data_IF_435022173892
#
_entry.id   IF_435022173892
#
_cell.length_a   1.000
_cell.length_b   1.000
_cell.length_c   1.000
_cell.angle_alpha   90.00
_cell.angle_beta   90.00
_cell.angle_gamma   90.00
#
_symmetry.space_group_name_H-M   'P 1'
#
loop_
_entity.id
_entity.type
_entity.pdbx_description
1 polymer ?
#
# COMPACT_ATOMS: atom_id res chain seq x y z
N UNK A 1 -3.71 -10.91 -22.43
CA UNK A 1 -3.15 -10.59 -21.82
C UNK A 1 -2.62 -9.79 -21.80
N UNK A 2 -2.47 -8.05 -21.49
CA UNK A 2 -1.72 -7.17 -21.73
C UNK A 2 -0.56 -7.39 -20.53
N UNK A 3 0.84 -6.44 -20.76
CA UNK A 3 1.94 -6.56 -19.19
C UNK A 3 1.75 -5.80 -18.64
N UNK A 4 0.43 -4.76 -18.58
CA UNK A 4 -0.31 -4.55 -17.50
C UNK A 4 -0.88 -5.26 -16.43
N UNK A 5 -1.84 -6.29 -17.43
CA UNK A 5 -2.42 -7.13 -16.23
C UNK A 5 -1.21 -8.25 -15.62
N UNK A 6 -0.60 -8.55 -16.56
CA UNK A 6 0.69 -9.52 -15.69
C UNK A 6 1.45 -8.29 -14.61
N UNK A 7 1.41 -7.59 -14.38
CA UNK A 7 2.11 -6.73 -13.71
C UNK A 7 1.00 -6.78 -12.46
N UNK A 8 -0.28 -6.50 -13.01
CA UNK A 8 -1.23 -6.04 -11.18
C UNK A 8 -1.04 -7.64 -10.64
N UNK A 9 -1.65 -8.93 -11.48
CA UNK A 9 -1.71 -9.89 -11.19
C UNK A 9 -0.04 -10.27 -10.22
N UNK A 10 0.99 -9.97 -10.69
CA UNK A 10 1.96 -10.27 -9.81
C UNK A 10 2.07 -9.67 -8.50
N UNK A 11 1.45 -8.26 -8.26
CA UNK A 11 1.39 -6.95 -6.92
C UNK A 11 0.33 -8.09 -6.30
N UNK A 12 -0.75 -8.22 -7.12
CA UNK A 12 -2.27 -8.98 -6.08
C UNK A 12 -1.57 -10.53 -5.51
N UNK A 13 -1.05 -11.11 -6.28
CA UNK A 13 -0.69 -12.07 -5.95
C UNK A 13 0.98 -12.72 -4.96
N UNK A 14 1.54 -11.75 -5.07
CA UNK A 14 2.68 -11.32 -4.45
C UNK A 14 2.09 -10.85 -2.56
N UNK A 15 1.22 -10.07 -2.53
CA UNK A 15 0.54 -9.33 -1.53
C UNK A 15 -0.12 -10.24 -0.80
N UNK A 16 -1.33 -11.47 -1.54
CA UNK A 16 -2.19 -11.98 -0.93
C UNK A 16 -1.30 -13.24 -0.66
N UNK A 17 -0.07 -13.66 -0.79
CA UNK A 17 0.53 -14.64 -0.21
C UNK A 17 1.50 -14.15 0.60
N UNK A 18 2.23 -13.27 0.35
CA UNK A 18 2.38 -12.75 1.94
C UNK A 18 1.54 -11.66 3.03
N UNK A 19 0.50 -11.46 2.67
CA UNK A 19 -0.70 -11.56 3.86
C UNK A 19 -0.87 -12.88 4.53
N UNK A 20 -1.73 -14.06 3.30
CA UNK A 20 -1.10 -15.23 3.88
C UNK A 20 -0.21 -15.92 5.01
N UNK A 21 1.02 -15.96 4.32
CA UNK A 21 2.38 -16.34 5.00
C UNK A 21 2.72 -15.21 6.71
N UNK A 22 2.66 -14.15 6.67
CA UNK A 22 2.69 -13.08 7.57
C UNK A 22 1.65 -13.58 8.63
N UNK A 23 0.44 -13.78 8.00
CA UNK A 23 -0.90 -13.36 9.00
C UNK A 23 -1.47 -12.46 9.28
N UNK A 24 -2.69 -12.24 9.90
CA UNK A 24 -3.13 -10.51 9.96
C UNK A 24 -2.81 -10.25 11.05
N UNK A 25 -2.11 -10.65 11.99
CA UNK A 25 -1.44 -10.15 13.33
C UNK A 25 -0.42 -9.46 13.08
N UNK A 26 -0.05 -10.18 12.36
CA UNK A 26 1.59 -9.49 12.16
C UNK A 26 1.34 -8.09 11.25
N UNK A 27 0.54 -7.95 10.23
CA UNK A 27 -0.17 -6.99 9.60
C UNK A 27 -0.24 -5.88 10.31
N UNK A 28 -1.51 -6.26 10.96
CA UNK A 28 -1.83 -5.20 12.07
C UNK A 28 -1.13 -5.04 12.59
N UNK A 29 -0.45 -5.47 13.39
CA UNK A 29 1.24 -5.12 13.99
C UNK A 29 2.01 -4.16 13.53
N UNK A 30 2.27 -4.48 12.13
CA UNK A 30 2.92 -3.14 11.46
C UNK A 30 2.01 -2.20 11.32
N UNK A 31 1.02 -2.18 11.05
CA UNK A 31 -0.02 -0.85 10.74
C UNK A 31 -0.01 0.02 11.94
N UNK A 32 -0.01 -0.73 13.39
CA UNK A 32 -0.09 0.03 14.46
C UNK A 32 1.26 0.46 15.07
N UNK A 33 2.40 -0.24 14.97
CA UNK A 33 3.71 -0.02 15.37
C UNK A 33 3.91 1.14 14.43
N UNK A 34 3.78 1.06 13.06
CA UNK A 34 3.85 2.12 12.38
C UNK A 34 2.84 3.90 12.80
N UNK A 35 2.16 3.55 12.75
CA UNK A 35 1.12 4.67 13.76
C UNK A 35 1.46 5.19 15.10
N UNK A 36 2.03 4.22 15.78
CA UNK A 36 2.14 4.42 17.23
C UNK A 36 3.88 5.13 17.26
N UNK A 37 4.26 4.09 16.21
CA UNK A 37 6.20 5.00 16.22
C UNK A 37 5.98 6.09 15.46
N UNK A 38 5.39 7.01 14.65
CA UNK A 38 5.27 8.27 14.38
C UNK A 38 4.95 8.96 15.12
N UNK A 39 3.67 8.69 16.19
CA UNK A 39 3.06 9.50 17.37
C UNK A 39 3.80 9.44 18.76
N UNK A 40 4.56 8.77 18.76
CA UNK A 40 5.85 8.02 19.84
C UNK A 40 7.31 9.08 19.63
N UNK A 41 7.59 9.12 18.18
CA UNK A 41 8.37 9.64 17.32
C UNK A 41 8.68 11.50 17.59
N UNK A 42 6.67 11.72 17.08
CA UNK A 42 6.65 13.04 17.23
C UNK A 42 6.39 13.54 18.61
N UNK A 43 6.01 13.36 19.31
CA UNK A 43 6.05 13.23 20.83
C UNK A 43 7.06 13.07 21.64
N UNK A 44 8.30 12.74 21.28
CA UNK A 44 9.28 12.31 22.57
C UNK A 44 10.72 11.92 21.55
N UNK A 45 10.48 12.83 20.42
CA UNK A 45 11.27 12.60 19.25
C UNK A 45 12.91 12.67 20.24
N UNK A 46 13.08 13.14 21.71
CA UNK A 46 14.34 13.42 22.19
C UNK A 46 14.65 12.26 23.10
N UNK A 47 14.20 11.11 23.14
CA UNK A 47 14.17 10.10 24.03
C UNK A 47 15.93 9.40 23.89
N UNK A 48 16.05 9.49 22.44
CA UNK A 48 17.52 8.68 22.03
C UNK A 48 18.21 10.05 21.76
N UNK A 49 18.14 11.53 21.43
CA UNK A 49 18.99 12.17 22.10
C UNK A 49 20.35 12.46 22.27
N UNK A 50 20.48 11.66 23.66
CA UNK A 50 21.19 11.61 24.26
C UNK A 50 22.53 10.89 24.29
N UNK A 51 21.99 9.60 23.36
CA UNK A 51 22.54 8.37 23.03
C UNK A 51 23.22 8.93 21.64
N UNK A 52 22.12 9.22 21.04
CA UNK A 52 22.66 9.63 19.46
C UNK A 52 23.52 10.96 19.08
N UNK A 53 23.09 12.23 19.73
CA UNK A 53 24.10 13.32 19.56
C UNK A 53 25.63 13.39 20.59
N UNK A 54 26.22 12.46 20.88
CA UNK A 54 27.40 12.16 21.79
C UNK A 54 28.47 11.41 20.14
N UNK A 55 27.63 10.56 19.06
CA UNK A 55 28.35 9.95 18.14
C UNK A 55 28.00 10.86 16.87
N UNK A 56 27.68 12.03 16.65
CA UNK A 56 27.58 13.06 15.83
C UNK A 56 27.55 14.50 16.13
N UNK A 57 28.35 15.03 15.30
CA UNK A 57 28.38 17.15 15.16
C UNK A 57 27.73 17.44 14.63
N UNK A 58 26.65 17.00 13.90
CA UNK A 58 26.01 18.08 13.46
C UNK A 58 24.47 17.94 14.11
N UNK A 59 23.34 18.72 14.72
CA UNK A 59 22.52 18.64 15.87
C UNK A 59 21.09 18.26 14.51
N UNK A 60 21.25 18.68 13.62
CA UNK A 60 20.27 18.19 12.54
C UNK A 60 20.16 16.80 11.79
N UNK A 61 21.37 16.37 11.74
CA UNK A 61 21.54 15.14 11.42
C UNK A 61 21.13 14.27 12.91
N UNK A 62 21.41 14.64 14.06
CA UNK A 62 21.38 13.71 15.03
C UNK A 62 19.68 13.61 15.46
N UNK A 63 19.07 14.81 15.32
CA UNK A 63 17.47 14.85 15.45
C UNK A 63 16.78 14.14 14.50
N UNK A 64 17.06 13.85 13.49
CA UNK A 64 16.60 12.95 12.79
C UNK A 64 17.21 11.54 12.57
N UNK A 65 18.21 11.34 12.67
CA UNK A 65 18.58 9.82 13.64
C UNK A 65 17.87 9.42 14.70
N UNK A 66 17.83 10.37 15.57
CA UNK A 66 17.21 10.16 16.80
C UNK A 66 15.90 9.50 17.03
N UNK A 67 14.90 10.52 15.87
CA UNK A 67 13.79 10.13 15.32
C UNK A 67 13.39 8.64 15.00
N UNK A 68 13.97 8.41 13.46
CA UNK A 68 14.05 7.32 12.99
C UNK A 68 14.32 5.74 13.87
N UNK A 69 15.56 6.37 14.85
CA UNK A 69 15.88 4.92 15.83
C UNK A 69 14.98 4.62 16.69
N UNK A 70 13.43 6.30 17.05
CA UNK A 70 12.67 6.00 17.72
C UNK A 70 11.62 5.24 17.27
N UNK A 71 11.31 5.60 16.28
CA UNK A 71 10.35 5.02 15.63
C UNK A 71 10.90 3.82 15.09
N UNK A 72 11.86 3.01 14.99
CA UNK A 72 12.10 1.92 14.82
C UNK A 72 12.37 0.82 15.84
N UNK A 73 12.58 1.63 17.05
CA UNK A 73 12.41 0.92 18.64
C UNK A 73 10.80 0.21 18.70
N UNK A 74 9.62 1.64 18.39
CA UNK A 74 8.82 1.65 18.71
C UNK A 74 8.10 0.10 17.88
N UNK A 75 8.15 0.06 16.49
CA UNK A 75 7.96 -0.74 15.79
C UNK A 75 8.45 -2.42 16.02
N UNK A 76 9.94 -1.81 16.36
CA UNK A 76 10.04 -3.49 16.28
C UNK A 76 9.11 -3.94 18.32
N UNK A 77 9.14 -2.94 18.64
CA UNK A 77 8.16 -3.37 20.41
C UNK A 77 6.95 -4.03 19.64
N UNK A 78 6.45 -3.14 19.28
CA UNK A 78 5.00 -3.71 18.60
C UNK A 78 5.25 -4.91 17.80
N UNK A 79 5.71 -4.79 16.84
CA UNK A 79 6.29 -6.34 16.04
C UNK A 79 6.28 -7.63 17.12
N UNK A 80 7.26 -7.37 17.80
CA UNK A 80 7.33 -8.69 18.79
C UNK A 80 6.08 -8.64 20.15
N UNK A 81 5.54 -7.90 20.26
CA UNK A 81 3.80 -8.68 20.81
C UNK A 81 3.16 -8.79 20.52
N UNK A 82 3.06 -8.44 19.02
CA UNK A 82 2.33 -9.67 17.70
C UNK A 82 2.96 -10.72 17.55
N UNK A 83 4.32 -10.76 17.53
CA UNK A 83 4.71 -11.98 17.27
C UNK A 83 4.76 -13.22 18.52
N UNK A 84 4.34 -12.39 19.43
CA UNK A 84 4.12 -13.18 21.18
C UNK A 84 2.31 -13.46 21.20
N UNK A 85 1.96 -12.73 20.42
CA UNK A 85 0.31 -12.99 20.64
C UNK A 85 0.26 -13.90 19.24
N UNK A 86 0.56 -13.84 18.32
CA UNK A 86 0.43 -15.35 17.16
C UNK A 86 0.83 -16.16 17.59
N UNK A 87 2.23 -16.16 18.43
CA UNK A 87 2.78 -17.64 18.88
C UNK A 87 1.72 -18.56 19.78
N UNK A 88 1.06 -17.40 20.56
CA UNK A 88 0.26 -17.80 21.68
C UNK A 88 -1.11 -18.64 21.24
N UNK A 89 -1.83 -17.84 20.18
CA UNK A 89 -2.97 -18.05 19.27
C UNK A 89 -2.86 -19.29 18.58
N UNK A 90 -1.35 -19.56 17.82
CA UNK A 90 -1.09 -21.18 17.34
C UNK A 90 -1.62 -22.28 17.82
N UNK A 91 -1.73 -21.94 19.42
CA UNK A 91 -1.93 -23.55 20.32
C UNK A 91 -2.99 -23.67 20.02
N UNK A 92 -3.80 -23.04 19.42
CA UNK A 92 -5.56 -22.97 18.83
C UNK A 92 -6.21 -23.34 17.68
N UNK A 93 -6.72 -23.76 17.21
CA UNK A 93 -7.75 -23.74 15.52
C UNK A 93 -7.77 -22.35 15.45
N UNK A 94 -7.37 -21.35 15.92
CA UNK A 94 -7.47 -19.85 15.20
C UNK A 94 -6.53 -19.83 14.45
N UNK A 95 -5.24 -20.44 13.75
CA UNK A 95 -4.54 -20.45 13.46
C UNK A 95 -5.00 -19.83 11.68
N UNK A 96 -5.45 -21.03 11.38
CA UNK A 96 -6.13 -21.11 9.62
C UNK A 96 -7.10 -19.72 9.73
N UNK A 97 -7.83 -19.04 10.83
CA UNK A 97 -8.47 -17.96 10.49
C UNK A 97 -7.55 -16.80 10.49
N UNK A 98 -6.19 -16.81 11.18
CA UNK A 98 -5.12 -15.54 10.98
C UNK A 98 -4.77 -15.39 9.57
N UNK A 99 -4.45 -16.37 9.20
CA UNK A 99 -3.95 -16.52 7.89
C UNK A 99 -4.60 -16.47 6.19
N UNK A 100 -6.06 -16.35 6.57
CA UNK A 100 -6.93 -16.36 5.96
C UNK A 100 -7.36 -15.09 5.92
N UNK A 101 -7.65 -14.24 7.08
CA UNK A 101 -7.76 -12.83 7.14
C UNK A 101 -6.47 -12.09 6.25
N UNK A 102 -5.46 -12.26 7.09
CA UNK A 102 -4.18 -12.21 6.26
C UNK A 102 -3.73 -12.16 4.89
N UNK A 103 -4.48 -13.31 4.29
CA UNK A 103 -4.80 -13.03 2.64
C UNK A 103 -5.69 -12.31 2.54
N UNK A 104 -6.63 -11.98 3.07
CA UNK A 104 -7.77 -10.84 2.69
C UNK A 104 -6.99 -9.57 2.82
N UNK A 105 -6.71 -9.25 4.05
CA UNK A 105 -6.03 -7.96 3.74
C UNK A 105 -4.98 -8.04 3.43
N UNK A 106 -3.74 -8.67 3.10
CA UNK A 106 -2.92 -8.83 1.80
C UNK A 106 -3.38 -8.24 -0.02
N UNK A 107 -4.40 -9.08 -0.01
CA UNK A 107 -5.19 -8.68 -1.32
C UNK A 107 -6.36 -7.18 -1.43
N UNK A 108 -6.62 -7.04 -0.15
CA UNK A 108 -6.70 -5.42 -0.12
C UNK A 108 -5.57 -4.76 -0.30
N UNK A 109 -4.63 -4.56 0.19
CA UNK A 109 -3.35 -4.26 0.25
C UNK A 109 -2.63 -4.12 -1.36
N UNK A 110 -3.01 -5.50 -1.90
CA UNK A 110 -2.37 -5.73 -3.02
C UNK A 110 -3.32 -4.68 -4.37
N UNK A 111 -4.59 -4.86 -4.20
CA UNK A 111 -5.76 -4.01 -4.91
C UNK A 111 -5.78 -2.67 -5.09
N UNK A 112 -5.37 -1.87 -3.56
CA UNK A 112 -4.67 -0.51 -3.26
C UNK A 112 -3.19 -0.13 -3.99
N UNK A 113 -2.63 -0.82 -4.07
CA UNK A 113 -1.43 -0.26 -4.51
C UNK A 113 -1.09 -1.08 -6.18
N UNK A 114 -1.92 -1.85 -6.76
CA UNK A 114 -2.42 -1.66 -8.26
C UNK A 114 -3.39 -0.45 -8.33
N UNK A 115 -4.40 -0.05 -7.76
CA UNK A 115 -5.18 1.30 -7.86
C UNK A 115 -4.10 2.39 -8.19
N UNK A 116 -3.55 2.33 -6.64
CA UNK A 116 -2.10 3.54 -7.34
C UNK A 116 -1.78 3.85 -8.33
N UNK A 117 -0.76 2.47 -9.01
CA UNK A 117 0.19 2.15 -10.15
C UNK A 117 -1.05 2.56 -11.19
N UNK A 118 -1.94 2.39 -11.50
CA UNK A 118 -2.78 2.75 -12.46
C UNK A 118 -3.38 4.40 -12.60
N UNK A 119 -3.83 4.50 -11.96
CA UNK A 119 -3.41 6.27 -11.60
C UNK A 119 -2.37 6.87 -11.70
N UNK A 120 -1.53 6.27 -11.15
CA UNK A 120 0.18 7.27 -11.75
C UNK A 120 0.25 6.52 -13.39
N UNK A 121 -0.02 5.48 -13.94
CA UNK A 121 -0.11 5.51 -14.89
C UNK A 121 -0.90 6.65 -16.15
N UNK A 122 -1.99 6.60 -15.22
CA UNK A 122 -3.33 7.52 -16.27
C UNK A 122 -2.86 8.68 -16.23
N UNK A 123 -2.11 9.20 -15.03
CA UNK A 123 -1.77 10.50 -15.08
C UNK A 123 -0.49 10.84 -15.59
N UNK A 124 0.75 10.10 -15.97
CA UNK A 124 1.84 10.07 -16.75
C UNK A 124 1.45 9.69 -18.21
N UNK A 125 0.46 9.17 -18.96
CA UNK A 125 0.33 8.22 -20.16
C UNK A 125 -0.99 8.67 -20.09
N UNK A 126 -1.40 9.58 -21.19
CA UNK A 126 -2.28 9.85 -21.85
C UNK A 126 -3.33 9.11 -22.66
N UNK A 127 -1.98 8.28 -23.69
CA UNK A 127 -2.16 7.42 -24.63
C UNK A 127 -1.53 6.42 -24.57
N UNK A 128 -1.26 5.23 -24.05
CA UNK A 128 -1.03 3.60 -23.73
C UNK A 128 -1.97 2.44 -24.33
N UNK A 129 -1.73 2.26 -25.52
CA UNK A 129 -3.15 0.82 -26.17
C UNK A 129 -2.34 -0.01 -24.84
N UNK A 130 -1.62 -0.27 -23.91
CA UNK A 130 -1.19 -0.78 -22.77
C UNK A 130 -2.30 -0.41 -21.76
N UNK A 131 -2.95 0.54 -21.57
CA UNK A 131 -4.12 0.70 -20.19
C UNK A 131 -5.72 0.69 -21.02
N UNK A 132 -5.98 0.71 -22.37
CA UNK A 132 -7.18 0.12 -23.37
C UNK A 132 -7.20 -1.20 -23.26
N UNK A 133 -6.17 -2.27 -23.82
CA UNK A 133 -6.38 -3.45 -23.78
C UNK A 133 -6.43 -4.32 -22.51
N UNK A 134 -6.34 -3.50 -21.05
CA UNK A 134 -6.01 -4.37 -19.87
C UNK A 134 -7.29 -4.67 -19.68
N UNK A 135 -7.66 -6.34 -19.17
CA UNK A 135 -9.27 -6.35 -18.39
C UNK A 135 -9.20 -6.39 -17.62
N UNK A 136 -7.57 -5.61 -16.57
CA UNK A 136 -7.93 -5.59 -14.73
C UNK A 136 -8.59 -4.28 -15.29
N UNK A 137 -8.44 -3.16 -15.90
CA UNK A 137 -8.39 -1.56 -15.61
C UNK A 137 -10.09 -1.53 -15.23
N UNK A 138 -10.86 -2.11 -15.59
CA UNK A 138 -12.07 -1.66 -15.63
C UNK A 138 -12.28 -1.64 -13.68
N UNK A 139 -11.77 -2.83 -13.09
CA UNK A 139 -12.03 -3.49 -12.02
C UNK A 139 -11.55 -2.44 -11.15
N UNK A 140 -10.10 -2.21 -11.05
CA UNK A 140 -9.40 -1.32 -10.57
C UNK A 140 -9.84 0.25 -10.84
N UNK A 141 -10.29 0.54 -11.78
CA UNK A 141 -10.74 1.77 -12.68
C UNK A 141 -11.70 2.73 -11.10
N UNK A 142 -12.98 1.44 -10.59
CA UNK A 142 -13.25 2.07 -9.48
C UNK A 142 -12.80 2.68 -8.20
N UNK A 143 -11.25 1.82 -8.02
CA UNK A 143 -11.25 2.17 -6.74
C UNK A 143 -10.03 3.24 -6.75
N UNK A 144 -9.53 3.10 -8.22
CA UNK A 144 -8.37 4.47 -8.33
C UNK A 144 -9.28 6.20 -8.67
N UNK A 145 -10.85 5.80 -9.38
CA UNK A 145 -11.21 6.98 -9.04
C UNK A 145 -11.50 7.43 -7.80
N UNK A 146 -12.11 6.72 -6.95
CA UNK A 146 -12.20 6.78 -5.53
C UNK A 146 -10.71 7.82 -4.89
N UNK A 147 -10.00 6.96 -5.19
CA UNK A 147 -8.22 7.43 -4.68
C UNK A 147 -7.80 8.67 -5.34
N UNK A 148 -8.52 9.44 -6.70
CA UNK A 148 -8.28 10.23 -7.33
C UNK A 148 -9.34 11.89 -6.94
N UNK A 149 -10.23 11.38 -6.11
CA UNK A 149 -11.09 12.39 -5.45
C UNK A 149 -10.35 13.10 -4.13
N UNK A 150 -8.97 11.93 -3.55
CA UNK A 150 -8.38 13.04 -2.41
C UNK A 150 -6.80 13.24 -3.41
N UNK A 151 -6.75 13.40 -4.39
CA UNK A 151 -6.11 14.22 -5.34
C UNK A 151 -5.92 16.17 -5.28
N UNK A 152 -4.63 16.65 -5.31
CA UNK A 152 -4.80 18.00 -5.68
C UNK A 152 -5.34 18.26 -6.88
N UNK A 153 -6.21 19.26 -7.19
CA UNK A 153 -7.32 19.79 -8.23
C UNK A 153 -6.75 20.03 -9.73
N UNK A 154 -5.23 20.42 -9.46
CA UNK A 154 -4.31 19.48 -10.55
C UNK A 154 -4.09 18.24 -11.62
N UNK A 155 -3.66 17.95 -9.99
CA UNK A 155 -3.88 16.34 -10.95
C UNK A 155 -5.25 15.48 -11.42
N UNK A 156 -6.22 15.95 -10.27
CA UNK A 156 -7.69 15.76 -10.15
C UNK A 156 -8.24 16.16 -11.76
N UNK A 157 -7.89 17.04 -12.40
CA UNK A 157 -8.15 17.20 -13.73
C UNK A 157 -7.71 16.32 -14.97
N UNK A 158 -6.41 16.67 -14.76
CA UNK A 158 -5.54 15.37 -15.64
C UNK A 158 -6.25 13.72 -15.91
N UNK A 159 -6.35 13.38 -14.72
CA UNK A 159 -7.06 12.27 -13.88
C UNK A 159 -8.17 11.99 -15.15
N UNK A 160 -9.19 12.81 -14.30
CA UNK A 160 -10.80 12.89 -15.19
C UNK A 160 -10.42 13.24 -16.57
N UNK A 161 -9.48 13.97 -17.06
CA UNK A 161 -10.11 14.13 -18.78
C UNK A 161 -9.14 13.10 -19.28
N UNK A 162 -7.90 11.95 -18.89
CA UNK A 162 -7.67 10.74 -19.60
C UNK A 162 -8.33 10.13 -19.28
N UNK A 163 -8.98 9.49 -17.98
CA UNK A 163 -9.99 8.21 -18.05
C UNK A 163 -11.08 8.49 -18.51
N UNK A 164 -11.42 9.81 -18.24
CA UNK A 164 -12.72 10.23 -19.62
C UNK A 164 -12.61 9.25 -21.45
N UNK A 165 -11.38 9.85 -21.61
CA UNK A 165 -10.55 9.29 -22.98
C UNK A 165 -10.63 7.90 -23.16
N UNK A 166 -10.16 7.25 -22.01
CA UNK A 166 -9.80 5.76 -21.75
C UNK A 166 -11.20 5.00 -21.73
N UNK A 167 -12.18 5.72 -21.17
CA UNK A 167 -13.87 5.23 -21.41
C UNK A 167 -14.44 5.20 -22.56
N UNK A 168 -14.48 6.03 -23.52
CA UNK A 168 -15.02 6.78 -24.37
C UNK A 168 -14.40 5.76 -25.64
N UNK A 169 -12.80 5.54 -25.40
CA UNK A 169 -12.20 4.35 -26.52
C UNK A 169 -12.69 3.08 -26.39
N UNK A 170 -12.91 2.64 -24.86
CA UNK A 170 -13.28 1.66 -24.84
C UNK A 170 -15.37 1.10 -25.18
N UNK A 171 -15.32 2.19 -25.15
CA UNK A 171 -17.37 2.10 -25.35
C UNK A 171 -16.85 2.25 -26.94
N UNK A 172 -16.28 2.63 -27.64
CA UNK A 172 -16.49 2.93 -28.86
C UNK A 172 -16.26 1.37 -29.71
N UNK A 173 -14.97 0.85 -29.06
CA UNK A 173 -14.52 -0.73 -29.86
C UNK A 173 -16.09 -1.45 -29.43
N UNK A 174 -17.03 -1.23 -28.26
CA UNK A 174 -17.97 -2.62 -28.25
C UNK A 174 -18.97 -1.60 -29.16
N UNK A 175 -19.30 -0.90 -29.68
CA UNK A 175 -20.00 -0.43 -30.78
C UNK A 175 -19.92 -1.00 -32.19
N UNK A 176 -18.96 -0.79 -32.12
CA UNK A 176 -18.07 -1.39 -33.55
C UNK A 176 -17.78 -3.02 -34.15
N UNK A 177 -17.95 -3.96 -32.64
CA UNK A 177 -17.83 -5.15 -32.66
C UNK A 177 -18.99 -6.24 -31.93
N UNK A 178 -20.69 -6.08 -32.15
CA UNK A 178 -21.20 -6.36 -31.15
C UNK A 178 -20.71 -8.00 -31.79
N UNK A 179 -20.92 -8.73 -30.26
CA UNK A 179 -20.45 -10.18 -30.38
C UNK A 179 -21.58 -10.99 -31.07
#
# INVERSE_FOLDING_TARGET
MNILDIVLVLILAFFTIRGFLRGLLMELAAITGLILGFWVANSHSDLLLPIVGRAMNDPTTAHIVAYILTLLAVMLAVWLIGFLLRTALKAGKLSGMDHLFGSIFGFIKGALLGAILVMVLIVNSSDSGVLRESTLQPYLGGVSDWLADYLPNSLKKVYHDNAAGLRRAADGFTLQNPA
#
